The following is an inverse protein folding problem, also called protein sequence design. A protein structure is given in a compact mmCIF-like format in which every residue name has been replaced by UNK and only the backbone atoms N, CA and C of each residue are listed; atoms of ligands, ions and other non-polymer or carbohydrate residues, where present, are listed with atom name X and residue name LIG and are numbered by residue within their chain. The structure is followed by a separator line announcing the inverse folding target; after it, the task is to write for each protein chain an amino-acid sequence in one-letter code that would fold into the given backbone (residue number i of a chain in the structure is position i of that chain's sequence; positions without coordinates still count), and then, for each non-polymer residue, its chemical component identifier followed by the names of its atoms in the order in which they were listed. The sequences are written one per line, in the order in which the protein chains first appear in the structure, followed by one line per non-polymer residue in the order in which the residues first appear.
data_IF_612729350136
#
_entry.id   IF_612729350136
#
_cell.length_a   1.000
_cell.length_b   1.000
_cell.length_c   1.000
_cell.angle_alpha   90.00
_cell.angle_beta   90.00
_cell.angle_gamma   90.00
#
_symmetry.space_group_name_H-M   'P 1'
#
loop_
_entity.id
_entity.type
_entity.pdbx_description
1 polymer ?
#
# COMPACT_ATOMS: atom_id res chain seq x y z
N UNK A 1 11.90 15.76 -10.72
CA UNK A 1 11.16 16.07 -9.84
C UNK A 1 10.86 15.31 -8.20
N UNK A 2 12.41 15.30 -7.90
CA UNK A 2 12.83 14.60 -6.88
C UNK A 2 13.18 14.83 -5.75
N UNK A 3 12.71 15.93 -4.78
CA UNK A 3 13.00 16.02 -3.75
C UNK A 3 11.88 16.34 -2.94
N UNK A 4 11.74 15.80 -1.39
CA UNK A 4 11.63 15.67 0.10
C UNK A 4 10.42 14.18 0.26
N UNK A 5 11.73 12.87 0.41
CA UNK A 5 11.36 12.28 1.80
C UNK A 5 11.64 12.85 2.87
N UNK A 6 10.60 13.31 3.66
CA UNK A 6 10.46 13.61 4.70
C UNK A 6 10.82 12.99 5.60
N UNK A 7 11.92 12.68 6.45
CA UNK A 7 11.50 11.88 7.71
C UNK A 7 10.23 12.33 8.70
N UNK A 8 9.15 10.87 8.70
CA UNK A 8 8.68 10.96 9.77
C UNK A 8 9.09 10.12 10.94
N UNK A 9 10.16 10.16 11.70
CA UNK A 9 10.02 9.67 12.87
C UNK A 9 9.11 10.59 13.67
N UNK A 10 8.05 8.71 14.17
CA UNK A 10 7.72 8.99 15.74
C UNK A 10 7.76 9.77 16.44
N UNK A 11 6.75 10.60 16.73
CA UNK A 11 5.91 10.96 17.79
C UNK A 11 5.10 10.15 17.94
N UNK A 12 5.01 9.11 18.27
CA UNK A 12 3.88 8.24 18.64
C UNK A 12 4.03 7.74 20.22
N UNK A 13 3.94 8.58 21.33
CA UNK A 13 4.16 8.24 22.45
C UNK A 13 3.29 9.70 23.30
N UNK A 14 2.26 9.44 24.39
CA UNK A 14 1.16 10.58 24.45
C UNK A 14 0.43 11.09 23.85
N UNK A 15 -0.72 10.85 23.89
CA UNK A 15 -1.87 10.93 25.47
C UNK A 15 -2.87 10.52 24.64
N UNK A 16 -3.12 8.64 25.29
CA UNK A 16 -4.01 7.75 25.64
C UNK A 16 -4.52 8.23 27.08
N UNK A 17 -5.07 9.27 27.31
CA UNK A 17 -5.87 9.62 29.18
C UNK A 17 -6.73 11.18 28.63
N UNK A 18 -8.11 10.53 28.88
CA UNK A 18 -9.13 11.48 29.05
C UNK A 18 -10.03 11.74 27.88
N UNK A 19 -10.99 10.69 27.75
CA UNK A 19 -12.38 10.93 27.32
C UNK A 19 -13.57 10.12 28.04
N UNK A 20 -14.34 10.55 28.79
CA UNK A 20 -15.45 10.17 29.62
C UNK A 20 -16.21 9.11 28.79
N UNK A 21 -16.31 7.94 28.74
CA UNK A 21 -16.96 6.78 28.56
C UNK A 21 -17.43 5.83 29.65
N UNK A 22 -18.09 5.18 29.61
CA UNK A 22 -18.78 4.34 30.30
C UNK A 22 -17.57 3.01 30.22
N UNK A 23 -17.47 2.74 31.64
CA UNK A 23 -16.06 1.58 31.91
C UNK A 23 -16.47 0.47 31.06
N UNK A 24 -16.16 0.20 29.84
CA UNK A 24 -16.21 -0.68 29.26
C UNK A 24 -15.73 -2.32 29.89
N UNK A 25 -16.47 -3.02 29.90
CA UNK A 25 -15.82 -4.00 30.91
C UNK A 25 -14.99 -5.50 30.09
N UNK A 26 -13.95 -6.03 30.37
CA UNK A 26 -12.92 -6.46 29.84
C UNK A 26 -14.12 -7.72 29.63
N UNK A 27 -14.97 -8.46 30.41
CA UNK A 27 -15.60 -9.22 30.02
C UNK A 27 -16.72 -9.68 29.32
N UNK A 28 -17.13 -8.38 28.90
CA UNK A 28 -18.28 -7.75 27.86
C UNK A 28 -17.34 -7.60 26.35
N UNK A 29 -16.01 -7.17 26.45
CA UNK A 29 -15.10 -7.48 25.37
C UNK A 29 -14.93 -8.19 25.04
N UNK A 30 -14.16 -9.28 25.61
CA UNK A 30 -13.82 -10.62 25.58
C UNK A 30 -15.03 -11.51 25.11
N UNK A 31 -16.36 -11.85 25.73
CA UNK A 31 -17.10 -12.48 24.91
C UNK A 31 -17.50 -11.82 23.48
N UNK A 32 -17.45 -10.56 23.56
CA UNK A 32 -17.81 -9.72 21.56
C UNK A 32 -17.13 -10.37 20.74
N UNK A 33 -15.45 -10.37 21.45
CA UNK A 33 -14.08 -11.03 20.37
C UNK A 33 -14.42 -12.56 20.31
N UNK A 34 -14.95 -13.48 21.06
CA UNK A 34 -15.57 -14.51 20.97
C UNK A 34 -16.45 -15.17 19.93
N UNK A 35 -17.33 -14.01 20.22
CA UNK A 35 -18.80 -14.04 19.35
C UNK A 35 -18.33 -13.93 17.85
N UNK A 36 -17.45 -13.32 17.38
CA UNK A 36 -16.60 -12.68 16.40
C UNK A 36 -15.58 -14.24 15.83
N UNK A 37 -15.31 -15.42 16.52
CA UNK A 37 -14.84 -16.33 16.50
C UNK A 37 -13.39 -15.69 16.69
N UNK A 38 -12.89 -14.49 17.52
CA UNK A 38 -11.47 -14.29 17.99
C UNK A 38 -11.34 -14.42 19.08
N UNK A 39 -10.22 -15.51 18.87
CA UNK A 39 -9.91 -16.44 19.88
C UNK A 39 -8.50 -15.77 20.23
N UNK A 40 -8.19 -15.94 21.49
CA UNK A 40 -7.09 -15.24 22.40
C UNK A 40 -6.86 -16.07 23.39
N UNK A 41 -5.11 -16.96 23.68
CA UNK A 41 -4.85 -17.40 24.46
C UNK A 41 -5.07 -16.55 26.00
N UNK A 42 -4.50 -15.41 25.94
CA UNK A 42 -4.57 -13.99 26.81
C UNK A 42 -5.56 -14.25 27.45
N UNK A 43 -7.23 -14.55 27.29
CA UNK A 43 -8.67 -14.82 27.51
C UNK A 43 -9.21 -15.43 28.24
N UNK A 44 -8.67 -16.89 28.30
CA UNK A 44 -9.14 -18.26 28.30
C UNK A 44 -9.22 -18.31 29.72
N UNK A 45 -8.76 -17.36 30.38
CA UNK A 45 -9.25 -17.07 31.82
C UNK A 45 -10.65 -16.39 32.41
N UNK A 46 -10.87 -15.54 31.15
CA UNK A 46 -11.60 -14.35 31.23
C UNK A 46 -13.05 -15.40 31.27
N UNK A 47 -13.95 -14.84 32.43
CA UNK A 47 -15.02 -15.25 32.84
C UNK A 47 -15.94 -14.79 31.48
N UNK A 48 -17.31 -15.43 31.05
CA UNK A 48 -18.06 -15.02 30.54
C UNK A 48 -18.89 -13.22 31.27
N UNK A 49 -19.38 -12.61 30.34
CA UNK A 49 -20.27 -11.45 30.68
C UNK A 49 -21.59 -11.39 30.87
N UNK A 50 -21.51 -11.26 32.68
CA UNK A 50 -23.15 -11.54 33.51
C UNK A 50 -23.96 -10.56 32.80
N UNK A 51 -23.88 -9.50 32.23
CA UNK A 51 -24.57 -8.24 32.21
C UNK A 51 -25.45 -8.08 30.81
N UNK A 52 -26.55 -7.18 31.13
CA UNK A 52 -27.08 -7.04 29.52
C UNK A 52 -26.31 -7.28 27.81
N UNK A 53 -26.67 -8.06 27.12
CA UNK A 53 -25.48 -7.74 25.87
C UNK A 53 -25.82 -6.66 25.04
N UNK A 54 -27.22 -6.40 25.33
CA UNK A 54 -26.87 -5.11 24.12
C UNK A 54 -26.39 -3.62 25.00
N UNK A 55 -26.34 -3.39 26.08
CA UNK A 55 -25.48 -2.55 26.38
C UNK A 55 -24.11 -2.56 26.44
N UNK A 56 -23.38 -4.15 26.53
CA UNK A 56 -22.08 -4.66 26.03
C UNK A 56 -22.19 -4.01 24.73
N UNK A 57 -22.62 -4.42 23.44
CA UNK A 57 -22.90 -3.86 22.04
C UNK A 57 -22.67 -2.78 22.00
N UNK A 58 -23.40 -2.03 22.80
CA UNK A 58 -23.50 -0.47 22.33
C UNK A 58 -21.93 0.15 22.95
N UNK A 59 -21.54 -0.51 24.05
CA UNK A 59 -20.12 0.04 24.46
C UNK A 59 -18.69 -0.52 23.76
N UNK A 60 -19.15 -1.96 23.33
CA UNK A 60 -18.26 -1.97 22.00
C UNK A 60 -18.67 -1.30 20.68
N UNK A 61 -19.40 -0.85 20.25
CA UNK A 61 -19.71 0.30 19.44
C UNK A 61 -19.08 1.66 19.22
N UNK A 62 -19.59 2.26 20.56
CA UNK A 62 -18.86 3.21 20.85
C UNK A 62 -16.83 3.48 20.64
N UNK A 63 -16.67 2.16 21.15
CA UNK A 63 -15.66 2.11 21.61
C UNK A 63 -14.49 1.67 19.96
N UNK A 64 -15.12 1.26 19.03
CA UNK A 64 -15.16 1.21 17.69
C UNK A 64 -15.29 2.22 17.29
N UNK A 65 -16.17 3.13 17.79
CA UNK A 65 -16.13 4.65 17.01
C UNK A 65 -15.21 5.70 17.52
N UNK A 66 -14.56 5.59 18.65
CA UNK A 66 -13.46 5.95 19.28
C UNK A 66 -12.63 5.89 18.26
N UNK A 67 -12.23 5.03 17.95
CA UNK A 67 -10.81 4.52 16.93
C UNK A 67 -10.75 4.86 15.92
N UNK A 68 -11.90 4.83 15.40
CA UNK A 68 -11.84 5.29 13.90
C UNK A 68 -12.16 7.12 13.77
N UNK A 69 -12.44 7.73 14.97
CA UNK A 69 -12.55 9.51 15.45
C UNK A 69 -10.95 9.63 15.26
N UNK A 70 -10.41 8.75 16.33
CA UNK A 70 -9.15 9.01 16.60
C UNK A 70 -8.07 8.99 15.56
N UNK A 71 -8.46 7.83 14.87
CA UNK A 71 -7.70 7.48 13.18
C UNK A 71 -7.75 8.71 12.47
N UNK A 72 -8.79 8.85 11.99
CA UNK A 72 -9.45 10.40 11.32
C UNK A 72 -8.62 11.33 11.64
N UNK A 73 -9.12 11.50 12.78
CA UNK A 73 -8.27 13.40 13.96
C UNK A 73 -6.69 12.91 13.29
N UNK A 74 -5.90 12.13 13.30
CA UNK A 74 -4.43 11.68 13.16
C UNK A 74 -4.16 12.35 11.53
N UNK A 75 -5.04 11.52 10.65
CA UNK A 75 -4.62 11.49 9.29
C UNK A 75 -5.25 13.64 8.59
N UNK A 76 -6.50 14.40 9.62
CA UNK A 76 -6.36 15.17 9.28
C UNK A 76 -5.64 16.41 9.89
N UNK A 77 -4.81 15.55 10.76
CA UNK A 77 -3.87 16.73 11.14
C UNK A 77 -2.26 16.54 10.83
N UNK A 78 -2.23 15.56 9.92
CA UNK A 78 -1.25 15.64 8.85
C UNK A 78 -1.32 16.19 7.79
N UNK A 79 -1.15 17.59 7.46
CA UNK A 79 -1.39 18.28 5.76
C UNK A 79 -1.13 17.29 4.62
N UNK A 80 -0.38 16.51 4.77
CA UNK A 80 0.47 15.35 3.47
C UNK A 80 -0.69 13.97 3.50
N UNK A 81 -1.53 14.10 4.60
CA UNK A 81 -2.17 12.84 4.81
C UNK A 81 -3.70 13.32 4.89
N UNK A 82 -3.96 14.39 5.13
CA UNK A 82 -5.60 15.50 5.47
C UNK A 82 -6.29 14.97 3.93
N UNK A 83 -5.63 14.87 2.59
CA UNK A 83 -6.21 15.03 1.24
C UNK A 83 -7.10 13.51 1.46
N UNK A 84 -6.14 13.10 2.09
CA UNK A 84 -6.43 11.32 1.89
C UNK A 84 -7.32 10.39 2.76
N UNK A 85 -7.58 11.50 3.96
CA UNK A 85 -8.21 11.01 5.14
C UNK A 85 -10.00 10.13 4.46
N UNK A 86 -10.40 10.41 3.71
CA UNK A 86 -11.64 9.84 3.89
C UNK A 86 -11.64 8.46 2.77
N UNK A 87 -10.72 8.99 2.15
CA UNK A 87 -10.56 7.29 0.93
C UNK A 87 -9.90 6.14 2.28
N UNK A 88 -8.64 6.70 2.84
CA UNK A 88 -8.31 5.75 4.17
C UNK A 88 -9.42 5.23 5.02
N UNK A 89 -10.14 6.41 5.57
CA UNK A 89 -11.06 5.31 6.19
C UNK A 89 -12.08 4.62 6.02
N UNK A 90 -12.33 4.97 4.77
CA UNK A 90 -12.97 3.85 4.31
C UNK A 90 -12.66 2.39 3.81
N UNK A 91 -11.05 2.43 3.36
CA UNK A 91 -10.65 1.48 3.49
C UNK A 91 -10.11 0.35 4.42
N UNK A 92 -9.94 1.14 6.07
CA UNK A 92 -9.87 0.56 6.88
C UNK A 92 -11.07 -0.07 7.64
N UNK A 93 -12.51 0.63 7.69
CA UNK A 93 -13.49 0.21 7.96
C UNK A 93 -13.75 -1.44 7.73
N UNK A 94 -13.59 -2.43 8.41
CA UNK A 94 -13.31 -3.72 8.36
C UNK A 94 -13.02 -4.25 9.59
N UNK A 95 -14.02 -5.73 9.44
CA UNK A 95 -13.99 -6.18 11.33
C UNK A 95 -12.08 -6.42 11.42
N UNK A 96 -11.30 -6.82 10.50
CA UNK A 96 -9.87 -7.17 10.95
C UNK A 96 -9.17 -6.46 11.90
N UNK A 97 -9.47 -5.11 11.10
CA UNK A 97 -8.84 -3.58 11.74
C UNK A 97 -9.66 -3.01 13.18
N UNK A 98 -11.09 -3.50 13.44
CA UNK A 98 -11.74 -3.54 14.80
C UNK A 98 -11.13 -4.19 15.52
N UNK A 99 -11.24 -5.59 15.08
CA UNK A 99 -10.49 -6.95 16.21
C UNK A 99 -9.24 -6.90 16.61
N UNK A 100 -8.39 -5.59 15.65
CA UNK A 100 -6.94 -6.11 16.47
C UNK A 100 -6.80 -4.47 17.82
N UNK A 101 -7.35 -3.71 17.28
CA UNK A 101 -7.74 -2.42 18.35
C UNK A 101 -8.63 -3.17 19.66
N UNK A 102 -9.62 -4.02 19.27
CA UNK A 102 -10.31 -4.03 20.59
C UNK A 102 -9.44 -5.30 21.21
N UNK A 103 -8.80 -6.12 20.45
CA UNK A 103 -7.90 -7.14 21.54
C UNK A 103 -6.95 -6.68 22.45
N UNK A 104 -6.39 -4.96 21.59
CA UNK A 104 -5.13 -4.53 22.35
C UNK A 104 -6.24 -4.09 23.46
N UNK A 105 -7.17 -3.35 23.52
CA UNK A 105 -7.80 -2.75 24.59
C UNK A 105 -8.67 -3.85 25.47
N UNK A 106 -8.85 -5.17 25.40
CA UNK A 106 -8.76 -6.16 26.50
C UNK A 106 -7.39 -6.60 26.59
N UNK A 107 -6.38 -6.13 26.42
CA UNK A 107 -4.96 -6.97 27.04
C UNK A 107 -4.40 -5.93 27.87
N UNK A 108 -5.32 -4.54 27.13
CA UNK A 108 -4.60 -3.61 28.60
C UNK A 108 -5.64 -3.71 29.86
N UNK A 109 -6.66 -3.74 29.55
CA UNK A 109 -8.12 -3.75 30.58
C UNK A 109 -7.75 -5.11 31.66
N UNK A 110 -6.97 -6.39 30.81
CA UNK A 110 -6.98 -7.51 31.74
C UNK A 110 -5.53 -6.89 32.58
N UNK A 111 -4.96 -6.00 32.49
CA UNK A 111 -4.07 -5.25 33.56
C UNK A 111 -2.56 -6.51 33.40
N UNK A 112 -1.98 -6.28 34.29
CA UNK A 112 -0.80 -7.92 34.95
C UNK A 112 -1.30 -8.12 36.36
N UNK A 113 -1.20 -9.47 36.68
CA UNK A 113 -1.15 -10.08 37.80
C UNK A 113 -0.02 -10.96 38.36
N UNK A 114 0.41 -11.08 39.84
CA UNK A 114 1.13 -11.88 40.23
C UNK A 114 1.65 -13.50 39.51
N UNK A 115 0.55 -13.83 39.00
CA UNK A 115 0.84 -15.43 38.39
C UNK A 115 1.53 -15.62 37.18
N UNK A 116 0.60 -14.68 36.48
CA UNK A 116 0.13 -14.36 35.11
C UNK A 116 0.33 -14.39 33.80
N UNK A 117 1.40 -12.86 33.46
CA UNK A 117 1.84 -12.30 33.16
C UNK A 117 2.64 -11.14 33.24
N UNK A 118 4.24 -10.81 32.76
CA UNK A 118 5.35 -9.95 33.25
C UNK A 118 4.83 -8.51 32.24
N UNK A 119 5.04 -7.59 32.72
CA UNK A 119 4.67 -6.13 32.51
C UNK A 119 5.21 -6.30 30.84
N UNK A 120 6.39 -6.73 30.55
CA UNK A 120 6.98 -6.95 29.36
C UNK A 120 6.56 -7.16 28.63
N UNK A 121 5.66 -8.44 28.70
CA UNK A 121 4.92 -9.10 27.31
C UNK A 121 3.48 -8.90 27.40
N UNK A 122 3.03 -7.87 28.03
CA UNK A 122 2.29 -7.02 27.74
C UNK A 122 2.19 -6.02 26.88
N UNK A 123 3.37 -5.69 27.49
CA UNK A 123 3.58 -3.99 26.14
C UNK A 123 3.99 -4.86 25.03
N UNK A 124 4.48 -5.56 24.88
CA UNK A 124 5.44 -6.54 23.18
C UNK A 124 3.79 -6.51 22.47
N UNK A 125 2.75 -7.30 23.38
CA UNK A 125 1.71 -7.80 22.52
C UNK A 125 0.92 -6.74 22.39
N UNK A 126 0.82 -5.61 22.84
CA UNK A 126 -0.32 -4.59 22.75
C UNK A 126 0.41 -4.01 22.00
N UNK A 127 1.95 -3.60 21.94
CA UNK A 127 2.70 -2.82 20.80
C UNK A 127 2.82 -4.07 19.03
N UNK A 128 2.66 -4.83 19.16
CA UNK A 128 2.19 -5.70 17.66
C UNK A 128 1.10 -5.78 17.44
N UNK A 129 -0.16 -5.89 18.30
CA UNK A 129 -1.57 -5.80 17.65
C UNK A 129 -1.25 -3.90 17.38
N UNK A 130 -0.80 -3.40 17.72
CA UNK A 130 -0.90 -1.83 17.49
C UNK A 130 0.35 -1.54 16.32
N UNK A 131 1.15 -2.53 15.83
CA UNK A 131 1.94 -2.12 14.61
C UNK A 131 1.01 -3.00 13.36
N UNK A 132 0.41 -3.91 13.30
CA UNK A 132 -0.42 -4.24 12.82
C UNK A 132 -1.67 -3.40 12.78
N UNK A 133 -2.24 -3.11 13.45
CA UNK A 133 -3.63 -2.11 13.26
C UNK A 133 -3.09 -0.66 12.03
N UNK A 134 -1.61 -0.27 12.57
CA UNK A 134 -0.82 0.68 12.37
C UNK A 134 -0.51 0.49 10.38
N UNK A 135 -0.20 -0.78 10.51
CA UNK A 135 0.28 -1.73 8.64
C UNK A 135 -0.97 -1.30 7.60
N UNK A 136 -2.65 -1.51 8.57
CA UNK A 136 -3.42 -1.59 7.71
C UNK A 136 -3.41 -0.37 7.28
N UNK A 137 -3.53 0.87 8.50
CA UNK A 137 -3.84 2.23 7.84
C UNK A 137 -2.70 2.78 6.79
N UNK A 138 -1.47 2.18 7.11
CA UNK A 138 -0.41 3.02 6.31
C UNK A 138 -0.50 2.13 4.77
N UNK A 139 -1.09 0.94 4.50
CA UNK A 139 -0.96 -0.05 3.64
C UNK A 139 -2.97 0.94 2.63
N UNK A 140 -3.68 1.24 3.36
CA UNK A 140 -4.61 1.94 2.93
C UNK A 140 -4.00 3.11 2.58
N UNK A 141 -2.92 3.96 3.35
CA UNK A 141 -2.37 5.64 2.80
C UNK A 141 -1.94 5.09 1.18
N UNK A 142 -0.56 4.03 1.37
CA UNK A 142 -0.30 4.19 0.08
C UNK A 142 -1.77 3.77 -0.83
N UNK A 143 -2.38 3.13 -0.87
CA UNK A 143 -2.94 3.13 -2.14
C UNK A 143 -3.97 4.09 -1.86
N UNK A 144 -4.98 4.56 -1.26
CA UNK A 144 -5.27 6.06 -1.31
C UNK A 144 -4.56 7.37 -2.17
N UNK A 145 -3.12 7.25 -1.66
CA UNK A 145 -1.99 8.31 -2.29
C UNK A 145 -1.63 7.83 -3.69
N UNK A 146 -1.10 6.97 -3.70
CA UNK A 146 -0.79 6.22 -5.12
C UNK A 146 -2.11 5.96 -6.28
N UNK A 147 -3.20 5.86 -5.70
CA UNK A 147 -4.45 5.76 -6.92
C UNK A 147 -4.07 7.66 -7.26
N UNK A 148 -3.85 8.65 -6.97
CA UNK A 148 -3.81 10.11 -7.44
C UNK A 148 -2.37 9.82 -7.96
N UNK A 149 -1.67 9.51 -6.75
CA UNK A 149 0.08 10.31 -7.30
C UNK A 149 0.23 9.69 -8.72
N UNK A 150 0.42 8.03 -9.07
CA UNK A 150 0.81 7.53 -9.70
C UNK A 150 -0.34 7.17 -10.91
N UNK A 151 -1.21 7.78 -10.77
CA UNK A 151 -2.63 7.93 -11.54
C UNK A 151 -2.05 9.72 -12.54
N UNK A 152 -1.74 10.57 -11.49
CA UNK A 152 -1.27 11.86 -12.10
C UNK A 152 0.62 10.92 -13.44
N UNK A 153 1.27 11.09 -12.41
CA UNK A 153 1.97 10.30 -13.13
C UNK A 153 2.45 9.60 -14.32
N UNK A 154 0.83 8.65 -14.24
CA UNK A 154 0.70 8.00 -15.88
C UNK A 154 0.04 8.73 -16.73
N UNK A 155 -0.23 9.53 -16.67
CA UNK A 155 -1.14 11.13 -17.51
C UNK A 155 0.35 12.16 -17.95
N UNK A 156 0.71 12.63 -16.94
CA UNK A 156 2.09 13.06 -16.97
C UNK A 156 2.85 12.19 -18.22
N UNK A 157 3.37 11.22 -18.06
CA UNK A 157 4.17 10.36 -19.20
C UNK A 157 3.71 9.81 -20.49
N UNK A 158 2.07 9.60 -20.10
CA UNK A 158 1.84 9.55 -21.39
C UNK A 158 1.71 10.74 -22.38
N UNK A 159 1.27 11.80 -21.83
CA UNK A 159 0.96 13.02 -22.80
C UNK A 159 2.15 13.61 -23.07
N UNK A 160 3.13 13.59 -22.10
CA UNK A 160 4.26 14.36 -22.63
C UNK A 160 4.79 14.06 -23.81
N UNK A 161 4.75 12.74 -24.23
CA UNK A 161 5.16 11.93 -25.77
C UNK A 161 7.09 12.14 -25.49
N UNK A 162 7.35 11.81 -24.42
CA UNK A 162 8.68 11.41 -24.29
C UNK A 162 9.27 10.29 -24.90
N UNK A 163 8.70 9.89 -26.08
CA UNK A 163 9.42 8.68 -26.90
C UNK A 163 10.80 10.15 -27.34
N UNK A 164 11.44 10.10 -26.66
CA UNK A 164 12.97 10.25 -27.24
C UNK A 164 12.61 9.66 -28.67
N UNK A 165 13.58 10.41 -29.22
CA UNK A 165 13.18 9.60 -30.98
C UNK A 165 14.08 8.44 -31.32
N UNK A 166 13.47 7.40 -30.32
CA UNK A 166 14.47 6.31 -30.45
C UNK A 166 14.58 5.62 -32.02
N UNK A 167 15.87 5.23 -31.92
CA UNK A 167 15.71 4.89 -33.47
C UNK A 167 15.16 3.47 -33.63
N UNK A 168 14.82 3.43 -34.80
CA UNK A 168 13.92 2.21 -35.66
C UNK A 168 14.72 0.81 -35.19
N UNK A 169 15.56 0.62 -34.96
CA UNK A 169 15.95 -1.15 -34.12
C UNK A 169 15.54 -0.82 -32.94
N UNK A 170 15.68 0.34 -31.84
CA UNK A 170 14.98 0.03 -30.38
C UNK A 170 13.65 0.06 -30.25
N UNK A 171 12.77 0.63 -31.09
CA UNK A 171 11.61 0.48 -31.42
C UNK A 171 10.90 -0.94 -31.56
N UNK A 172 11.28 -1.50 -32.73
CA UNK A 172 11.17 -2.94 -32.86
C UNK A 172 11.49 -4.08 -31.38
N UNK A 173 12.90 -3.59 -31.44
CA UNK A 173 13.42 -4.29 -30.01
C UNK A 173 12.24 -4.32 -28.86
N UNK A 174 11.96 -2.95 -28.35
CA UNK A 174 10.83 -3.18 -27.14
C UNK A 174 9.62 -3.50 -27.74
N UNK A 175 9.44 -3.13 -28.75
CA UNK A 175 7.99 -4.08 -28.99
C UNK A 175 7.85 -5.44 -28.71
N UNK A 176 9.40 -6.11 -29.73
CA UNK A 176 9.24 -7.25 -29.61
C UNK A 176 9.27 -8.00 -28.26
N UNK A 177 10.31 -7.08 -27.22
CA UNK A 177 10.41 -7.46 -26.03
C UNK A 177 9.21 -7.63 -25.06
N UNK A 178 8.09 -6.54 -24.80
CA UNK A 178 6.85 -6.65 -24.73
C UNK A 178 5.56 -7.55 -24.93
N UNK A 179 6.07 -7.51 -26.38
CA UNK A 179 5.10 -8.92 -27.12
C UNK A 179 5.70 -9.93 -26.41
N UNK A 180 6.70 -10.60 -26.21
CA UNK A 180 7.61 -11.71 -26.15
C UNK A 180 6.89 -12.13 -24.47
N UNK A 181 7.12 -10.94 -23.52
CA UNK A 181 6.81 -10.88 -21.90
C UNK A 181 5.18 -10.90 -21.76
N UNK A 182 4.02 -10.66 -23.00
CA UNK A 182 2.82 -10.49 -23.31
C UNK A 182 2.63 -9.58 -22.34
N UNK A 183 3.21 -8.06 -21.86
CA UNK A 183 2.89 -6.89 -21.16
C UNK A 183 2.17 -6.31 -22.13
N UNK A 184 1.71 -6.64 -23.63
CA UNK A 184 0.84 -5.64 -24.50
C UNK A 184 0.02 -6.66 -24.92
N UNK A 185 -1.56 -6.85 -24.97
CA UNK A 185 -2.60 -8.07 -25.78
C UNK A 185 -2.45 -6.91 -27.48
N UNK A 186 -1.72 -7.97 -28.16
CA UNK A 186 -1.68 -7.30 -30.10
C UNK A 186 -2.84 -7.06 -29.97
N UNK A 187 -3.94 -8.02 -30.16
CA UNK A 187 -5.07 -7.75 -31.01
C UNK A 187 -5.84 -6.72 -30.24
N UNK A 188 -5.90 -6.17 -28.91
CA UNK A 188 -6.20 -4.93 -28.54
C UNK A 188 -5.98 -3.55 -29.14
N UNK A 189 -4.69 -3.34 -29.56
CA UNK A 189 -3.54 -2.30 -30.06
C UNK A 189 -3.60 -1.80 -32.02
N UNK A 190 -4.01 -2.86 -32.27
CA UNK A 190 -3.50 -2.78 -33.35
C UNK A 190 -2.10 -3.09 -34.16
N UNK A 191 -1.66 -3.72 -32.90
CA UNK A 191 0.09 -3.74 -32.75
C UNK A 191 0.79 -4.33 -33.94
N UNK A 192 1.98 -3.94 -34.05
CA UNK A 192 2.41 -4.49 -34.83
C UNK A 192 4.19 -4.48 -34.46
N UNK A 193 5.00 -5.59 -34.56
CA UNK A 193 6.09 -5.58 -33.83
C UNK A 193 7.07 -4.50 -34.54
N UNK A 194 7.39 -4.60 -36.03
CA UNK A 194 7.80 -4.12 -37.14
C UNK A 194 7.53 -3.19 -37.87
N UNK A 195 6.62 -2.28 -37.44
CA UNK A 195 5.57 -1.29 -38.29
C UNK A 195 6.45 -0.40 -39.00
N UNK A 196 7.71 -0.37 -39.14
CA UNK A 196 8.43 0.61 -40.36
C UNK A 196 9.36 -0.49 -40.93
N UNK A 197 8.49 -2.06 -41.10
CA UNK A 197 9.96 -2.98 -41.81
C UNK A 197 11.56 -2.86 -42.25
N UNK A 198 11.98 -2.33 -41.26
CA UNK A 198 13.23 -2.42 -41.09
C UNK A 198 13.95 -3.97 -40.99
N UNK A 199 15.01 -4.04 -41.04
CA UNK A 199 16.09 -5.21 -41.51
C UNK A 199 16.35 -5.88 -40.06
N UNK A 200 15.53 -6.65 -39.67
CA UNK A 200 16.19 -7.67 -37.89
C UNK A 200 16.79 -8.59 -38.46
N UNK A 201 17.58 -9.02 -39.92
CA UNK A 201 18.59 -10.21 -39.92
C UNK A 201 19.65 -9.83 -38.83
N UNK A 202 19.98 -8.84 -38.42
CA UNK A 202 21.45 -8.44 -37.60
C UNK A 202 21.07 -7.40 -36.36
N UNK A 203 19.66 -7.66 -36.39
CA UNK A 203 19.40 -6.81 -34.66
C UNK A 203 18.98 -8.10 -33.70
N UNK A 204 20.19 -7.46 -32.68
CA UNK A 204 20.51 -8.47 -31.52
C UNK A 204 19.54 -7.28 -30.78
N UNK A 205 18.11 -8.03 -30.24
CA UNK A 205 17.11 -7.52 -29.34
C UNK A 205 18.03 -7.51 -27.41
N UNK A 206 17.95 -8.91 -27.38
CA UNK A 206 18.56 -8.86 -25.92
C UNK A 206 19.70 -8.11 -25.34
N UNK A 207 20.78 -7.88 -26.14
CA UNK A 207 21.79 -6.58 -25.86
C UNK A 207 20.98 -5.13 -25.98
N UNK A 208 20.11 -5.12 -26.75
CA UNK A 208 19.68 -3.25 -26.66
C UNK A 208 18.75 -3.17 -25.95
N UNK A 209 17.89 -4.55 -25.13
CA UNK A 209 17.09 -4.60 -24.11
C UNK A 209 17.87 -4.29 -23.26
N UNK A 210 19.00 -5.04 -22.82
CA UNK A 210 20.11 -4.93 -21.83
C UNK A 210 20.79 -3.53 -21.70
N UNK A 211 21.31 -2.91 -22.56
CA UNK A 211 21.35 -1.61 -22.50
C UNK A 211 20.33 -0.74 -21.97
N UNK A 212 19.32 -0.03 -22.42
CA UNK A 212 18.54 0.31 -22.45
C UNK A 212 18.07 0.15 -20.77
N UNK A 213 17.82 -0.83 -19.92
CA UNK A 213 17.55 -1.39 -18.63
C UNK A 213 18.28 -1.08 -18.03
N UNK A 214 19.74 -1.16 -17.86
CA UNK A 214 20.91 -0.11 -17.35
C UNK A 214 20.81 0.97 -17.24
N UNK A 215 20.51 1.43 -18.52
CA UNK A 215 20.42 3.32 -18.59
C UNK A 215 19.31 3.35 -18.07
N UNK A 216 18.12 2.99 -17.73
CA UNK A 216 16.93 3.23 -17.33
C UNK A 216 17.46 3.06 -15.91
N UNK A 217 17.33 2.18 -15.19
CA UNK A 217 18.43 2.00 -13.80
C UNK A 217 19.51 2.86 -12.95
N UNK A 218 20.03 3.24 -14.12
CA UNK A 218 21.16 4.73 -13.83
C UNK A 218 20.46 5.89 -13.53
N UNK A 219 19.28 5.96 -14.43
CA UNK A 219 18.49 6.88 -14.44
C UNK A 219 18.03 7.25 -12.97
N UNK A 220 17.58 5.89 -12.73
CA UNK A 220 16.73 5.75 -11.31
C UNK A 220 17.79 5.72 -10.00
N UNK A 221 18.62 5.58 -10.17
CA UNK A 221 19.83 5.51 -9.43
C UNK A 221 20.40 6.79 -8.98
N UNK A 222 20.42 7.68 -10.24
CA UNK A 222 20.94 9.15 -9.72
C UNK A 222 20.11 9.95 -9.21
N UNK A 223 18.62 9.31 -8.60
CA UNK A 223 17.76 10.35 -7.97
C UNK A 223 18.13 10.51 -6.58
N UNK A 224 18.71 9.64 -5.76
CA UNK A 224 19.80 9.78 -4.36
C UNK A 224 19.03 8.54 -3.78
N UNK A 225 18.01 7.66 -4.52
CA UNK A 225 17.68 6.65 -3.28
C UNK A 225 18.34 5.84 -3.13
N UNK A 226 17.90 5.10 -2.14
CA UNK A 226 18.42 3.91 -1.35
C UNK A 226 18.70 2.38 -2.39
N UNK A 227 20.14 1.99 -2.13
CA UNK A 227 20.01 0.70 -3.43
C UNK A 227 18.70 0.13 -3.50
N UNK A 228 18.43 -0.61 -2.07
CA UNK A 228 16.83 -1.47 -1.69
C UNK A 228 15.89 -1.42 -2.03
N UNK A 229 15.68 0.01 -2.43
CA UNK A 229 14.63 0.87 -3.02
C UNK A 229 14.42 0.68 -4.93
N UNK A 230 15.69 0.49 -4.92
CA UNK A 230 15.51 0.29 -6.38
C UNK A 230 15.41 -0.18 -7.29
N UNK A 231 16.20 -1.94 -6.55
CA UNK A 231 16.58 -3.04 -6.72
C UNK A 231 14.94 -3.43 -6.56
N UNK A 232 14.36 -3.30 -5.94
CA UNK A 232 12.76 -3.92 -4.98
C UNK A 232 11.70 -3.15 -6.49
N UNK A 233 11.79 -1.55 -6.94
CA UNK A 233 11.50 -1.24 -8.07
C UNK A 233 11.80 -2.31 -8.90
N UNK A 234 12.61 -2.23 -9.56
CA UNK A 234 13.36 -2.70 -10.91
C UNK A 234 13.08 -4.57 -10.70
N UNK A 235 12.84 -5.24 -9.87
CA UNK A 235 12.67 -7.00 -9.45
C UNK A 235 10.95 -6.73 -9.42
N UNK A 236 10.20 -5.80 -9.88
CA UNK A 236 8.73 -5.88 -9.55
C UNK A 236 8.51 -5.08 -10.89
N UNK A 237 9.45 -5.03 -11.71
CA UNK A 237 8.78 -4.79 -13.29
C UNK A 237 8.38 -3.43 -13.81
N UNK A 238 9.23 -2.10 -12.60
CA UNK A 238 9.36 -0.86 -13.03
C UNK A 238 9.58 -0.69 -14.35
N UNK A 239 10.78 -1.22 -14.72
CA UNK A 239 11.12 -0.91 -16.01
C UNK A 239 10.02 -1.13 -17.36
N UNK A 240 9.56 -2.57 -17.21
CA UNK A 240 8.83 -2.70 -18.20
C UNK A 240 7.60 -2.05 -18.15
N UNK A 241 7.05 -1.45 -16.91
CA UNK A 241 5.94 -0.84 -17.06
C UNK A 241 6.49 0.36 -17.88
N UNK A 242 7.33 1.27 -17.46
CA UNK A 242 7.51 2.58 -18.51
C UNK A 242 7.82 1.98 -19.86
N UNK A 243 8.75 1.45 -19.87
CA UNK A 243 8.36 0.59 -21.61
C UNK A 243 6.98 0.62 -21.98
N UNK A 244 6.33 0.40 -21.28
CA UNK A 244 4.70 -0.39 -21.83
C UNK A 244 3.93 1.30 -22.12
N UNK A 245 4.44 2.12 -21.50
CA UNK A 245 3.66 3.64 -20.85
C UNK A 245 4.32 3.94 -22.54
N UNK A 246 5.64 4.10 -22.79
CA UNK A 246 6.24 4.73 -23.44
C UNK A 246 5.66 4.26 -25.00
N UNK A 247 5.59 2.92 -25.69
CA UNK A 247 4.54 2.08 -26.17
C UNK A 247 3.48 2.87 -26.51
N UNK A 248 2.47 2.66 -25.69
CA UNK A 248 1.19 3.11 -25.65
C UNK A 248 0.93 4.35 -26.27
N UNK A 249 1.87 5.48 -25.84
CA UNK A 249 1.80 6.80 -26.82
C UNK A 249 1.99 6.82 -28.36
N UNK A 250 2.35 5.60 -29.03
CA UNK A 250 2.42 5.18 -30.15
C UNK A 250 1.57 4.81 -30.80
N UNK A 251 1.00 4.12 -30.08
CA UNK A 251 -0.50 3.02 -30.30
C UNK A 251 -1.80 3.12 -29.91
N UNK A 252 -1.76 4.75 -29.83
CA UNK A 252 -3.58 5.35 -30.17
C UNK A 252 -4.40 4.34 -29.09
N UNK A 253 -4.36 4.27 -27.81
CA UNK A 253 -5.47 3.82 -27.61
C UNK A 253 -6.53 4.37 -27.45
N UNK A 254 -7.98 3.94 -27.42
CA UNK A 254 -8.77 4.41 -26.97
C UNK A 254 -9.06 4.91 -25.56
N UNK A 255 -9.85 6.36 -25.36
CA UNK A 255 -9.96 6.55 -23.64
C UNK A 255 -10.45 5.16 -22.78
N UNK A 256 -11.09 4.35 -23.08
CA UNK A 256 -11.14 3.18 -22.03
C UNK A 256 -10.20 2.69 -22.12
N UNK A 257 -9.38 2.36 -22.98
CA UNK A 257 -7.83 1.56 -22.84
C UNK A 257 -6.87 2.18 -22.38
N UNK A 258 -6.66 3.59 -22.60
CA UNK A 258 -6.20 4.43 -21.49
C UNK A 258 -6.45 4.48 -20.26
N UNK A 259 -7.60 4.43 -20.01
CA UNK A 259 -7.97 4.23 -18.47
C UNK A 259 -7.65 2.84 -17.94
N UNK A 260 -7.71 1.84 -18.35
CA UNK A 260 -7.79 0.27 -18.07
C UNK A 260 -6.49 0.49 -17.86
N UNK A 261 -5.46 0.94 -18.91
CA UNK A 261 -3.94 1.11 -18.41
C UNK A 261 -3.34 1.81 -17.46
N UNK A 262 -3.78 2.96 -17.36
CA UNK A 262 -3.59 3.21 -15.74
C UNK A 262 -4.31 2.69 -15.09
N UNK A 263 -5.20 2.09 -14.51
CA UNK A 263 -5.59 0.97 -13.08
C UNK A 263 -4.33 0.35 -13.32
N UNK A 264 -4.25 -0.66 -14.18
CA UNK A 264 -2.99 -1.37 -14.22
C UNK A 264 -1.84 -0.92 -13.50
N UNK A 265 -1.30 0.17 -14.25
CA UNK A 265 -0.04 0.77 -14.09
C UNK A 265 -0.01 1.16 -12.34
N UNK A 266 -1.23 2.03 -11.97
CA UNK A 266 -1.48 2.44 -10.66
C UNK A 266 -1.38 1.18 -9.53
N UNK A 267 -1.96 0.25 -9.95
CA UNK A 267 -2.26 -1.17 -9.30
C UNK A 267 -1.01 -1.62 -8.94
N UNK A 268 0.15 -1.71 -9.97
CA UNK A 268 1.52 -2.65 -9.74
C UNK A 268 2.28 -1.50 -9.51
N UNK A 269 2.46 0.14 -9.57
CA UNK A 269 3.07 0.80 -8.43
C UNK A 269 2.92 1.14 -6.79
N UNK A 270 1.25 0.87 -6.66
CA UNK A 270 0.86 0.37 -5.24
C UNK A 270 1.40 -0.90 -4.80
N UNK A 271 1.65 -1.86 -5.57
CA UNK A 271 1.88 -3.20 -5.24
C UNK A 271 3.85 -3.04 -5.14
N UNK A 272 4.72 -1.93 -6.08
CA UNK A 272 6.04 -2.42 -5.34
C UNK A 272 6.30 -1.20 -4.36
N UNK A 273 5.62 -0.15 -4.25
CA UNK A 273 5.81 0.99 -2.77
C UNK A 273 5.21 0.19 -1.92
N UNK A 274 4.48 -1.48 -1.64
CA UNK A 274 4.17 -2.31 -0.51
C UNK A 274 5.47 -3.06 -0.45
N UNK A 275 5.66 -3.54 -1.48
CA UNK A 275 7.27 -4.42 -1.28
C UNK A 275 8.49 -3.52 -0.72
N UNK A 276 8.64 -2.28 -1.21
CA UNK A 276 9.80 -1.66 -0.70
C UNK A 276 9.53 -0.97 1.14
N UNK A 277 8.38 -1.30 1.88
CA UNK A 277 8.62 -1.55 3.23
C UNK A 277 9.57 -2.32 3.64
N UNK A 278 9.75 -3.52 3.65
CA UNK A 278 10.74 -4.10 3.79
C UNK A 278 12.35 -3.85 3.38
N UNK A 279 12.56 -2.63 2.98
CA UNK A 279 13.98 -2.14 3.20
C UNK A 279 14.06 -1.49 4.23
N UNK A 280 15.45 -2.10 4.79
CA UNK A 280 16.00 -1.06 6.06
C UNK A 280 16.08 0.50 5.78
N UNK A 281 15.89 1.06 6.84
CA UNK A 281 15.60 2.44 7.43
C UNK A 281 16.89 3.03 7.21
#
# INVERSE_FOLDING_TARGET
MARKLILIQIVLIAVLLQNCQAKLKLECLVDFLKFRNVNDDAFASVESYAGNPLTCTDEVKEKIQSFYTNARSKLEQNFRQKPFADCVMKEIESESYENLLLKATAIELKGVGLKFWKISDKNARVKDLEGKAQDIVDGALIKCKGQVDFGAFFDTYYEQKRGEKFNDQFDYCMRKYLNDKSFIKMNQYGFQVNPKYIDTSSVNCDDTMKIAFEQMKSQVSGTGSKPCVIDKFIENGYLDLILKIQLLTKLNPTAAEKQMEKQIFVTQMINMTHAIKTCPM
#
